data_IF_903872441808
#
_entry.id   IF_903872441808
#
_cell.length_a   1.000
_cell.length_b   1.000
_cell.length_c   1.000
_cell.angle_alpha   90.00
_cell.angle_beta   90.00
_cell.angle_gamma   90.00
#
_symmetry.space_group_name_H-M   'P 1'
#
loop_
_entity.id
_entity.type
_entity.pdbx_description
1 polymer ?
#
# COMPACT_ATOMS: atom_id res chain seq x y z
N UNK A 1 1.85 10.35 -1.02
CA UNK A 1 2.77 10.61 0.07
C UNK A 1 2.42 10.76 1.25
N UNK A 2 2.71 9.92 2.32
CA UNK A 2 2.08 10.32 3.43
C UNK A 2 2.76 11.32 4.26
N UNK A 3 1.98 12.42 4.71
CA UNK A 3 2.26 13.41 5.41
C UNK A 3 2.11 13.25 7.24
N UNK A 4 3.45 13.67 7.90
CA UNK A 4 3.09 13.54 9.46
C UNK A 4 3.62 14.65 9.63
N UNK A 5 3.60 15.24 11.05
CA UNK A 5 3.87 16.54 11.69
C UNK A 5 4.88 16.30 12.97
N UNK A 6 5.95 16.94 13.42
CA UNK A 6 6.50 16.84 14.71
C UNK A 6 5.76 15.91 15.96
N UNK A 7 4.79 16.50 16.09
CA UNK A 7 4.15 16.13 17.67
C UNK A 7 3.46 14.28 17.12
N UNK A 8 3.22 14.04 16.48
CA UNK A 8 2.59 12.92 15.69
C UNK A 8 3.48 11.97 15.23
N UNK A 9 4.60 12.00 15.00
CA UNK A 9 6.00 11.17 14.56
C UNK A 9 6.18 10.04 15.67
N UNK A 10 6.11 10.55 16.88
CA UNK A 10 6.35 9.65 18.23
C UNK A 10 4.96 8.13 18.21
N UNK A 11 4.09 8.73 17.76
CA UNK A 11 2.96 7.51 17.26
C UNK A 11 3.42 6.15 16.00
N UNK A 12 4.41 6.90 15.38
CA UNK A 12 4.55 5.98 14.16
C UNK A 12 5.98 4.85 14.70
N UNK A 13 5.95 3.76 14.42
CA UNK A 13 7.14 2.86 14.06
C UNK A 13 8.25 2.78 13.01
N UNK A 14 9.43 2.65 12.60
CA UNK A 14 10.12 1.61 11.34
C UNK A 14 9.75 0.77 11.08
N UNK A 15 9.05 0.32 10.26
CA UNK A 15 9.18 -1.38 9.86
C UNK A 15 10.17 -2.15 9.20
N UNK A 16 11.14 -3.04 9.63
CA UNK A 16 11.76 -3.54 9.11
C UNK A 16 11.26 -4.26 7.95
N UNK A 17 11.07 -4.30 6.91
CA UNK A 17 10.45 -5.56 5.96
C UNK A 17 11.78 -6.56 5.80
N UNK A 18 11.47 -7.70 6.65
CA UNK A 18 12.73 -9.03 6.03
C UNK A 18 12.06 -9.42 4.74
N UNK A 19 12.99 -10.26 3.92
CA UNK A 19 12.64 -11.29 2.76
C UNK A 19 11.87 -12.38 3.35
N UNK A 20 11.75 -12.81 4.56
CA UNK A 20 11.36 -14.28 4.84
C UNK A 20 10.41 -14.11 6.25
N UNK A 21 9.54 -12.57 6.42
CA UNK A 21 8.22 -12.53 7.26
C UNK A 21 7.51 -11.67 6.66
N UNK A 22 7.86 -10.71 6.22
CA UNK A 22 7.04 -9.32 5.57
C UNK A 22 6.44 -9.56 4.61
N UNK A 23 5.60 -10.43 4.45
CA UNK A 23 4.82 -10.75 2.96
C UNK A 23 4.23 -9.35 2.36
N UNK A 24 3.30 -9.06 3.03
CA UNK A 24 3.20 -7.94 3.02
C UNK A 24 3.34 -6.67 2.94
N UNK A 25 4.55 -6.43 2.78
CA UNK A 25 5.33 -5.60 2.11
C UNK A 25 6.18 -5.32 1.18
N UNK A 26 6.38 -6.51 0.84
CA UNK A 26 7.26 -7.15 -0.35
C UNK A 26 5.89 -7.74 -1.53
N UNK A 27 4.61 -7.97 -1.09
CA UNK A 27 3.91 -8.37 -2.05
C UNK A 27 3.39 -7.33 -3.20
N UNK A 28 3.60 -7.83 -4.23
CA UNK A 28 2.91 -6.39 -5.46
C UNK A 28 1.77 -7.12 -5.75
N UNK A 29 0.53 -6.51 -5.53
CA UNK A 29 -0.97 -6.72 -5.78
C UNK A 29 -1.44 -6.19 -6.88
N UNK A 30 -1.99 -7.39 -7.87
CA UNK A 30 -2.59 -6.55 -9.42
C UNK A 30 -4.00 -5.63 -8.87
N UNK A 31 -4.59 -5.48 -9.43
CA UNK A 31 -5.35 -4.77 -9.62
C UNK A 31 -7.01 -5.67 -9.15
N UNK A 32 -7.87 -4.92 -8.26
CA UNK A 32 -8.68 -6.23 -8.06
C UNK A 32 -8.23 -6.70 -6.52
N UNK A 33 -7.13 -7.04 -6.51
CA UNK A 33 -6.77 -8.01 -5.41
C UNK A 33 -6.63 -7.40 -3.78
N UNK A 34 -7.51 -8.56 -3.04
CA UNK A 34 -7.44 -7.87 -1.46
C UNK A 34 -6.29 -7.39 -1.10
N UNK A 35 -6.60 -6.65 -0.42
CA UNK A 35 -5.22 -6.00 0.64
C UNK A 35 -4.78 -6.72 1.36
N UNK A 36 -3.93 -7.29 1.60
CA UNK A 36 -3.05 -7.69 3.55
C UNK A 36 -3.36 -7.08 4.51
N UNK A 37 -3.19 -6.22 4.42
CA UNK A 37 -3.17 -5.16 5.68
C UNK A 37 -4.01 -3.68 5.26
N UNK A 38 -4.21 -2.72 6.21
CA UNK A 38 -4.96 -1.78 6.39
C UNK A 38 -3.83 -0.58 6.05
N UNK A 39 -4.12 0.27 5.24
CA UNK A 39 -3.07 1.26 4.95
C UNK A 39 -3.01 1.65 3.74
N UNK A 40 -1.89 2.63 3.39
CA UNK A 40 -1.57 3.38 1.84
C UNK A 40 -1.03 2.60 1.07
N UNK A 41 -1.25 2.30 -0.24
CA UNK A 41 -0.70 1.31 -1.07
C UNK A 41 0.07 2.48 -2.40
N UNK A 42 0.99 2.11 -2.61
CA UNK A 42 1.20 3.37 -4.02
C UNK A 42 1.88 1.99 -5.07
N UNK A 43 1.29 2.90 -6.09
CA UNK A 43 1.66 2.17 -7.62
C UNK A 43 3.07 2.32 -8.03
N UNK A 44 3.72 0.83 -8.61
CA UNK A 44 5.01 0.93 -8.78
C UNK A 44 5.26 1.52 -10.12
N UNK A 45 4.02 1.52 -10.78
CA UNK A 45 3.88 1.87 -12.52
C UNK A 45 3.74 3.60 -12.81
N UNK A 46 3.14 4.01 -11.31
CA UNK A 46 2.80 5.54 -11.88
C UNK A 46 3.58 6.28 -10.56
N UNK A 47 3.54 5.81 -9.36
CA UNK A 47 3.54 6.54 -8.44
C UNK A 47 2.48 7.06 -7.32
N UNK A 48 1.20 6.81 -8.30
CA UNK A 48 0.01 7.47 -7.22
C UNK A 48 -0.26 6.78 -6.14
N UNK A 49 -1.08 6.87 -5.00
CA UNK A 49 -1.52 6.24 -3.91
C UNK A 49 -2.95 6.32 -3.77
N UNK A 50 -3.34 5.35 -3.17
CA UNK A 50 -4.59 4.33 -2.31
C UNK A 50 -4.60 3.79 -1.25
N UNK A 51 -5.34 4.31 -0.56
CA UNK A 51 -5.84 4.00 0.73
C UNK A 51 -6.95 2.68 0.77
N UNK A 52 -6.73 1.46 1.46
CA UNK A 52 -6.96 0.38 1.72
C UNK A 52 -7.10 -0.27 2.80
N UNK A 53 -8.14 -1.34 3.27
CA UNK A 53 -8.61 -1.65 4.30
C UNK A 53 -8.18 -2.95 3.94
N UNK A 54 -7.55 -3.91 5.37
CA UNK A 54 -7.15 -5.11 5.06
C UNK A 54 -8.71 -6.16 4.38
N UNK A 55 -8.43 -6.54 3.73
CA UNK A 55 -9.15 -7.63 2.72
C UNK A 55 -10.21 -7.15 2.10
N UNK A 56 -10.26 -5.57 1.84
CA UNK A 56 -10.77 -4.85 1.05
C UNK A 56 -10.12 -4.69 -0.79
N UNK A 57 -10.92 -4.81 -1.52
CA UNK A 57 -10.36 -4.96 -3.34
C UNK A 57 -9.26 -4.04 -3.57
N UNK A 58 -8.39 -3.88 -3.71
CA UNK A 58 -7.75 -2.67 -4.27
C UNK A 58 -8.18 -2.21 -5.36
N UNK A 59 -7.87 -0.70 -6.14
CA UNK A 59 -8.48 0.28 -7.06
C UNK A 59 -8.72 -0.90 -8.39
N UNK A 60 -9.67 -1.15 -9.14
CA UNK A 60 -9.62 -1.69 -10.53
C UNK A 60 -8.88 -0.51 -11.42
N UNK A 61 -8.34 -1.67 -12.60
CA UNK A 61 -7.32 -1.14 -13.70
C UNK A 61 -8.33 -0.20 -14.31
N UNK A 62 -9.96 -0.40 -14.51
CA UNK A 62 -10.71 0.67 -15.15
C UNK A 62 -10.67 2.09 -14.27
N UNK A 63 -10.41 2.10 -12.36
CA UNK A 63 -10.76 3.04 -11.92
C UNK A 63 -8.90 3.36 -12.17
N UNK A 64 -7.95 3.45 -12.60
CA UNK A 64 -6.86 3.50 -12.01
C UNK A 64 -6.00 3.35 -13.36
N UNK A 65 -6.16 3.80 -14.58
CA UNK A 65 -5.86 3.64 -16.06
C UNK A 65 -4.34 4.57 -16.57
N UNK A 66 -3.34 3.69 -16.64
CA UNK A 66 -2.31 4.25 -17.49
C UNK A 66 -2.62 4.93 -18.57
N UNK A 67 -1.98 6.14 -19.05
CA UNK A 67 -1.63 6.30 -20.24
C UNK A 67 -1.01 5.59 -21.68
N UNK A 68 -0.09 4.71 -20.43
CA UNK A 68 1.52 4.02 -21.20
C UNK A 68 0.97 2.57 -20.63
N UNK A 69 2.15 1.78 -21.44
CA UNK A 69 2.04 0.34 -21.32
C UNK A 69 2.61 -0.14 -19.57
N UNK A 70 2.50 1.13 -18.81
CA UNK A 70 3.01 0.38 -17.49
C UNK A 70 2.08 -0.41 -17.00
N UNK A 71 2.96 -1.38 -16.40
CA UNK A 71 1.57 -2.43 -15.51
C UNK A 71 0.86 -1.56 -14.01
N UNK A 72 -0.23 -1.55 -13.72
CA UNK A 72 -0.87 -1.56 -12.07
C UNK A 72 -0.81 -2.58 -11.41
N UNK A 73 -0.15 -2.15 -10.44
CA UNK A 73 0.57 -3.07 -9.49
C UNK A 73 0.68 -1.88 -7.89
N UNK A 74 0.41 -2.80 -7.37
CA UNK A 74 0.07 -1.43 -5.65
C UNK A 74 0.93 -2.46 -4.51
N UNK A 75 2.05 -1.30 -4.19
CA UNK A 75 2.74 -1.83 -3.03
C UNK A 75 2.46 -1.35 -1.67
N UNK A 76 2.33 -2.01 -0.53
CA UNK A 76 1.71 -1.42 0.58
C UNK A 76 3.24 -0.74 1.03
N UNK A 77 3.14 0.61 1.32
CA UNK A 77 4.22 1.66 1.59
C UNK A 77 3.79 1.76 3.25
N UNK A 78 2.94 2.48 3.65
CA UNK A 78 2.79 2.32 4.99
C UNK A 78 1.36 1.84 5.73
N UNK A 79 1.61 1.18 6.84
CA UNK A 79 0.64 0.02 7.90
C UNK A 79 0.19 0.63 8.47
N UNK A 80 -1.07 0.43 8.58
CA UNK A 80 -1.84 0.69 10.31
C UNK A 80 -1.73 -0.05 10.82
N UNK A 81 -1.54 0.18 12.30
CA UNK A 81 -1.92 -0.93 13.45
C UNK A 81 -3.25 -0.99 13.59
N UNK A 82 -4.22 -2.08 13.01
CA UNK A 82 -5.17 -2.01 13.56
C UNK A 82 -5.31 -3.48 14.74
N UNK A 83 -5.82 -2.90 16.01
CA UNK A 83 -6.45 -4.13 17.00
C UNK A 83 -7.30 -4.42 16.46
N UNK A 84 -7.73 -6.11 16.18
CA UNK A 84 -8.55 -6.42 16.28
C UNK A 84 -9.12 -6.95 17.35
#
# INVERSE_FOLDING_TARGET
>A
MALVTEETVMHLSKARASLLGDVEWNKLHVPGESALASGIYRCEGCGDETISLKGARLPLHDEHKHRDARKVQWRLIVKAQTKF
#
